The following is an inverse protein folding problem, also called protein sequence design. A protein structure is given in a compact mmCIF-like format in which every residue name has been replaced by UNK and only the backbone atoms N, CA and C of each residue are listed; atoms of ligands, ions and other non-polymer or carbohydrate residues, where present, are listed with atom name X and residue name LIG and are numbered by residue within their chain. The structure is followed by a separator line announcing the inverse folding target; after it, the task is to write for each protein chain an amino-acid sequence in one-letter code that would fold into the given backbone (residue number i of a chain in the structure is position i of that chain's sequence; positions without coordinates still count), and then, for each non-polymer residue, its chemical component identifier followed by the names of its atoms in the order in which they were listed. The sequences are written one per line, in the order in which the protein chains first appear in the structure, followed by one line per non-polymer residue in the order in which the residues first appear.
data_IF_976587464340
#
_entry.id   IF_976587464340
#
_cell.length_a   1.000
_cell.length_b   1.000
_cell.length_c   1.000
_cell.angle_alpha   90.00
_cell.angle_beta   90.00
_cell.angle_gamma   90.00
#
_symmetry.space_group_name_H-M   'P 1'
#
loop_
_entity.id
_entity.type
_entity.pdbx_description
1 polymer ?
#
# COMPACT_ATOMS: atom_id res chain seq x y z
N UNK A 1 7.33 22.68 16.31
CA UNK A 1 7.45 21.18 15.57
C UNK A 1 9.07 21.45 15.02
N UNK A 2 10.01 20.78 15.80
CA UNK A 2 11.32 21.05 15.43
C UNK A 2 11.17 20.10 14.11
N UNK A 3 12.38 20.74 13.17
CA UNK A 3 12.66 19.94 11.90
C UNK A 3 12.67 18.45 11.82
N UNK A 4 12.68 17.55 11.22
CA UNK A 4 12.95 16.36 11.58
C UNK A 4 14.48 16.07 10.73
N UNK A 5 15.27 15.17 11.52
CA UNK A 5 16.68 15.35 11.24
C UNK A 5 17.02 14.88 9.94
N UNK A 6 16.16 14.51 8.73
CA UNK A 6 16.51 14.29 7.62
C UNK A 6 16.00 15.27 6.39
N UNK A 7 15.84 16.22 7.39
CA UNK A 7 15.08 17.71 6.36
C UNK A 7 16.65 17.94 5.68
N UNK A 8 16.44 17.90 4.15
CA UNK A 8 17.19 18.84 3.37
C UNK A 8 18.68 17.07 3.00
N UNK A 9 18.36 15.72 3.72
CA UNK A 9 18.45 15.08 3.00
C UNK A 9 18.29 14.40 2.21
N UNK A 10 19.04 14.03 0.52
CA UNK A 10 18.58 13.05 -0.48
C UNK A 10 19.28 11.90 -0.34
N UNK A 11 18.42 10.18 -0.14
CA UNK A 11 19.54 9.64 0.03
C UNK A 11 19.01 8.50 -1.21
N UNK A 12 19.59 7.56 -1.65
CA UNK A 12 19.36 7.24 -2.70
C UNK A 12 18.22 6.08 -2.82
N UNK A 13 17.39 5.91 -3.79
CA UNK A 13 16.49 5.41 -3.59
C UNK A 13 16.82 3.40 -3.21
N UNK A 14 16.34 2.61 -2.09
CA UNK A 14 16.74 0.94 -2.35
C UNK A 14 15.18 0.25 -2.49
N UNK A 15 14.78 0.36 -3.52
CA UNK A 15 13.24 -0.58 -3.54
C UNK A 15 14.10 -1.96 -3.87
N UNK A 16 13.00 -2.47 -2.64
CA UNK A 16 12.40 -4.01 -2.81
C UNK A 16 12.74 -4.55 -4.24
N UNK A 17 13.33 -5.78 -4.44
CA UNK A 17 13.23 -6.15 -5.53
C UNK A 17 11.99 -7.35 -5.57
N UNK A 18 11.48 -7.79 -7.22
CA UNK A 18 9.89 -8.84 -6.99
C UNK A 18 10.35 -9.84 -6.09
N UNK A 19 11.66 -10.45 -6.14
CA UNK A 19 12.18 -11.81 -5.54
C UNK A 19 12.24 -11.93 -3.77
N UNK A 20 12.71 -10.45 -3.63
CA UNK A 20 12.53 -9.96 -1.91
C UNK A 20 11.33 -10.19 -1.76
N UNK A 21 10.10 -9.41 -2.31
CA UNK A 21 8.63 -9.27 -2.33
C UNK A 21 8.50 -10.23 -2.26
N UNK A 22 8.17 -12.15 -2.86
CA UNK A 22 7.95 -12.62 -2.31
C UNK A 22 8.48 -13.73 -1.67
N UNK A 23 10.14 -13.58 -1.38
CA UNK A 23 10.43 -14.26 -0.32
C UNK A 23 9.52 -13.48 0.95
N UNK A 24 9.29 -12.07 1.03
CA UNK A 24 8.20 -11.64 2.31
C UNK A 24 6.95 -12.30 2.55
N UNK A 25 6.61 -12.47 1.44
CA UNK A 25 5.37 -13.02 1.48
C UNK A 25 4.88 -14.45 1.76
N UNK A 26 6.14 -14.97 1.53
CA UNK A 26 6.29 -16.77 1.83
C UNK A 26 6.25 -16.95 3.07
N UNK A 27 6.91 -16.04 3.92
CA UNK A 27 6.96 -16.38 5.58
C UNK A 27 5.90 -15.75 6.27
N UNK A 28 4.72 -15.59 5.55
CA UNK A 28 3.34 -15.22 6.34
C UNK A 28 2.56 -16.52 6.39
N UNK A 29 2.55 -17.09 7.34
CA UNK A 29 1.60 -18.29 7.45
C UNK A 29 0.03 -17.95 7.62
N UNK A 30 -0.82 -18.88 7.77
CA UNK A 30 -2.28 -18.89 7.34
C UNK A 30 -3.20 -18.18 8.85
N UNK A 31 -2.29 -17.66 9.72
CA UNK A 31 -3.27 -16.89 10.40
C UNK A 31 -4.19 -15.45 9.96
N UNK A 32 -4.99 -15.31 10.96
CA UNK A 32 -5.83 -14.19 10.68
C UNK A 32 -4.62 -12.98 10.86
N UNK A 33 -3.81 -12.83 11.24
CA UNK A 33 -2.77 -11.83 11.53
C UNK A 33 -1.79 -12.19 10.03
N UNK A 34 -1.21 -12.99 9.74
CA UNK A 34 -0.70 -13.55 8.60
C UNK A 34 -1.09 -12.71 7.60
N UNK A 35 -2.55 -13.19 7.08
CA UNK A 35 -3.35 -12.92 5.81
C UNK A 35 -3.53 -11.53 6.43
N UNK A 36 -3.85 -10.98 7.12
CA UNK A 36 -3.62 -9.46 7.47
C UNK A 36 -2.67 -8.69 6.75
N UNK A 37 -1.20 -9.20 7.57
CA UNK A 37 0.00 -8.75 7.16
C UNK A 37 0.25 -8.50 5.87
N UNK A 38 0.32 -9.75 4.76
CA UNK A 38 0.45 -10.13 3.64
C UNK A 38 -0.60 -9.31 2.60
N UNK A 39 -1.51 -9.00 3.08
CA UNK A 39 -2.34 -7.86 2.54
C UNK A 39 -2.18 -6.76 2.71
N UNK A 40 -2.18 -6.38 3.81
CA UNK A 40 -1.29 -5.02 4.31
C UNK A 40 0.11 -4.69 3.28
N UNK A 41 1.04 -6.08 2.84
CA UNK A 41 2.26 -5.55 2.15
C UNK A 41 1.77 -5.38 0.45
N UNK A 42 0.99 -6.33 -0.20
CA UNK A 42 0.40 -6.25 -1.19
C UNK A 42 -0.03 -5.27 -1.41
N UNK A 43 -0.96 -4.28 -0.30
CA UNK A 43 -1.11 -3.11 -0.82
C UNK A 43 -0.44 -1.67 -0.81
N UNK A 44 0.42 -1.65 -0.18
CA UNK A 44 1.72 -1.02 -0.13
C UNK A 44 2.74 -0.99 -1.44
N UNK A 45 3.25 -2.54 -1.46
CA UNK A 45 3.54 -3.27 -2.72
C UNK A 45 3.57 -2.74 -4.06
N UNK A 46 2.42 -3.54 -4.17
CA UNK A 46 1.91 -3.48 -5.71
C UNK A 46 0.43 -2.03 -5.85
N UNK A 47 0.25 -1.35 -4.48
CA UNK A 47 -0.92 -0.21 -4.92
C UNK A 47 -0.07 0.88 -4.80
N UNK A 48 1.17 1.15 -4.71
CA UNK A 48 2.29 2.05 -4.22
C UNK A 48 1.06 3.18 -3.10
N UNK A 49 0.82 2.55 -2.19
CA UNK A 49 -0.38 3.17 -0.92
C UNK A 49 1.17 3.76 -0.24
N UNK A 50 0.82 5.03 0.45
CA UNK A 50 1.40 5.43 1.60
C UNK A 50 1.11 4.65 3.17
N UNK A 51 2.01 4.84 3.57
CA UNK A 51 1.62 4.05 4.98
C UNK A 51 0.63 4.81 5.48
N UNK A 52 0.34 5.86 5.73
CA UNK A 52 -1.11 6.39 6.13
C UNK A 52 -2.08 6.15 5.24
N UNK A 53 -2.07 6.42 3.73
CA UNK A 53 -3.38 5.90 2.90
C UNK A 53 -4.18 4.34 3.52
N UNK A 54 -2.55 3.31 3.79
CA UNK A 54 -3.16 2.02 3.98
C UNK A 54 -3.75 2.25 5.15
N UNK A 55 -2.87 2.83 5.85
CA UNK A 55 -3.79 3.19 7.35
C UNK A 55 -5.33 3.60 7.71
N UNK A 56 -5.85 4.10 6.91
CA UNK A 56 -6.52 4.83 6.46
C UNK A 56 -8.39 3.94 5.70
N UNK A 57 -7.41 3.23 4.49
CA UNK A 57 -8.64 2.59 3.92
C UNK A 57 -9.52 2.09 4.90
N UNK A 58 -10.65 1.80 4.11
CA UNK A 58 -12.07 1.28 4.76
C UNK A 58 -12.67 -0.31 3.98
N UNK A 59 -13.19 -0.93 4.32
CA UNK A 59 -13.75 -2.07 2.94
C UNK A 59 -14.29 -1.81 2.40
N UNK A 60 -15.39 -0.69 2.52
CA UNK A 60 -16.19 0.20 1.18
C UNK A 60 -14.85 0.74 0.06
N UNK A 61 -13.59 0.66 0.41
CA UNK A 61 -12.65 1.20 -0.51
C UNK A 61 -11.96 0.42 -1.73
N UNK A 62 -12.51 -0.73 -1.39
CA UNK A 62 -11.53 -2.24 -2.11
C UNK A 62 -13.13 -2.82 -3.31
N UNK A 63 -12.76 -2.58 -4.48
CA UNK A 63 -13.77 -3.26 -5.37
C UNK A 63 -13.04 -4.48 -6.46
N UNK A 64 -13.65 -5.60 -6.31
CA UNK A 64 -13.37 -7.03 -7.08
C UNK A 64 -14.12 -6.79 -8.39
N UNK A 65 -13.23 -6.70 -9.32
CA UNK A 65 -14.19 -7.13 -10.30
C UNK A 65 -13.50 -8.42 -10.97
N UNK A 66 -13.90 -9.23 -11.03
CA UNK A 66 -13.78 -10.57 -11.49
C UNK A 66 -11.96 -10.63 -11.06
N UNK A 67 -11.09 -10.63 -12.33
CA UNK A 67 -9.19 -10.78 -12.09
C UNK A 67 -8.86 -9.18 -11.64
N UNK A 68 -9.45 -8.11 -11.62
CA UNK A 68 -9.20 -7.01 -11.38
C UNK A 68 -9.80 -6.38 -10.05
N UNK A 69 -9.14 -5.60 -9.40
CA UNK A 69 -9.26 -5.11 -7.86
C UNK A 69 -8.75 -3.85 -8.14
N UNK A 70 -9.76 -2.77 -6.94
CA UNK A 70 -9.56 -1.41 -7.48
C UNK A 70 -9.34 -0.82 -6.12
N UNK A 71 -8.32 -0.43 -5.42
CA UNK A 71 -9.21 0.28 -4.27
C UNK A 71 -8.31 1.95 -4.47
N UNK A 72 -9.87 2.48 -3.71
CA UNK A 72 -10.19 4.34 -3.54
C UNK A 72 -9.31 4.20 -2.21
N UNK A 73 -8.37 5.70 -2.85
CA UNK A 73 -7.78 5.98 -1.99
C UNK A 73 -8.08 7.79 -1.58
N UNK A 74 -9.01 7.74 -0.23
CA UNK A 74 -9.52 8.59 -0.30
C UNK A 74 -9.06 10.40 0.14
N UNK A 75 -7.73 9.94 1.33
CA UNK A 75 -7.04 11.19 1.41
C UNK A 75 -5.32 10.82 1.40
N UNK A 76 -5.20 11.48 0.04
CA UNK A 76 -3.84 11.18 -0.54
C UNK A 76 -2.77 12.30 0.62
N UNK A 77 -2.07 11.99 0.74
CA UNK A 77 -0.41 12.87 1.13
C UNK A 77 -0.69 14.10 0.94
N UNK A 78 -0.18 15.26 1.70
CA UNK A 78 0.37 16.45 1.23
C UNK A 78 -0.37 17.01 0.13
N UNK A 79 -1.85 17.41 0.26
CA UNK A 79 -2.49 17.93 -0.12
C UNK A 79 -3.70 19.14 0.52
N UNK A 80 -3.56 20.13 -0.41
CA UNK A 80 -4.45 21.10 -0.09
C UNK A 80 -5.75 20.43 -0.06
N UNK A 81 -6.45 21.58 0.92
CA UNK A 81 -8.06 20.92 1.21
C UNK A 81 -8.56 20.99 -0.54
N UNK A 82 -9.12 19.97 -0.96
CA UNK A 82 -9.77 19.48 -1.88
C UNK A 82 -9.18 18.84 -3.03
N UNK A 83 -7.84 18.33 -2.38
CA UNK A 83 -7.70 17.23 -3.63
C UNK A 83 -8.76 16.29 -4.04
N UNK A 84 -8.72 15.42 -5.19
CA UNK A 84 -9.95 14.06 -5.18
C UNK A 84 -8.62 13.18 -4.86
N UNK A 85 -9.87 12.24 -4.48
CA UNK A 85 -9.40 10.69 -4.24
C UNK A 85 -8.69 10.24 -5.84
N UNK A 86 -8.10 9.58 -5.14
CA UNK A 86 -7.47 8.57 -6.52
C UNK A 86 -7.97 7.25 -6.63
N UNK A 87 -8.04 6.02 -7.85
CA UNK A 87 -7.98 4.74 -7.57
C UNK A 87 -6.73 4.39 -8.17
N UNK A 88 -6.22 3.26 -7.67
CA UNK A 88 -5.46 2.33 -7.94
C UNK A 88 -5.78 1.17 -8.02
N UNK A 89 -5.32 0.49 -9.35
CA UNK A 89 -5.30 -0.83 -9.72
C UNK A 89 -4.29 -1.66 -8.36
N UNK A 90 -5.34 -2.90 -8.58
CA UNK A 90 -4.18 -4.58 -8.03
C UNK A 90 -4.55 -5.23 -8.78
N UNK A 91 -2.89 -6.22 -9.21
CA UNK A 91 -3.29 -7.14 -9.69
C UNK A 91 -3.70 -8.56 -9.44
N UNK A 92 -4.15 -9.39 -10.20
CA UNK A 92 -4.79 -10.69 -10.49
C UNK A 92 -4.21 -11.05 -8.92
N UNK A 93 -2.80 -11.19 -8.82
CA UNK A 93 -2.18 -11.60 -7.71
C UNK A 93 -2.13 -11.01 -6.30
N UNK A 94 -2.99 -10.17 -6.51
CA UNK A 94 -2.92 -9.31 -5.05
C UNK A 94 -4.44 -10.02 -4.40
N UNK A 95 -5.35 -10.75 -5.03
CA UNK A 95 -6.75 -10.67 -4.59
C UNK A 95 -6.99 -12.15 -4.63
N UNK A 96 -6.21 -13.44 -5.34
CA UNK A 96 -6.29 -14.59 -5.14
C UNK A 96 -5.06 -15.46 -5.78
#
# INVERSE_FOLDING_TARGET
MSEPANKGKRYPADPITPAEAERILSTYGVSATDRRNAAVFVVLYRGGLRCAEACSLDVSDLRVEGEASTLRVRWPKGIRSGTPPRTVGLDARATG
#
